data_IF_136219727848
#
_entry.id   IF_136219727848
#
_cell.length_a   1.000
_cell.length_b   1.000
_cell.length_c   1.000
_cell.angle_alpha   90.00
_cell.angle_beta   90.00
_cell.angle_gamma   90.00
#
_symmetry.space_group_name_H-M   'P 1'
#
loop_
_entity.id
_entity.type
_entity.pdbx_description
1 polymer ?
#
# COMPACT_ATOMS: atom_id res chain seq x y z
N UNK A 1 13.96 -0.73 -24.44
CA UNK A 1 13.08 0.67 -24.33
C UNK A 1 12.18 1.01 -23.18
N UNK A 2 11.49 -0.86 -22.73
CA UNK A 2 10.46 -0.72 -21.51
C UNK A 2 11.14 -0.43 -20.22
N UNK A 3 12.54 -0.88 -20.35
CA UNK A 3 13.45 -0.15 -18.89
C UNK A 3 14.03 1.41 -18.97
N UNK A 4 13.53 1.87 -19.77
CA UNK A 4 13.75 3.45 -19.25
C UNK A 4 12.45 4.57 -19.30
N UNK A 5 11.17 3.23 -19.77
CA UNK A 5 10.29 4.27 -19.41
C UNK A 5 9.89 4.11 -17.59
N UNK A 6 10.13 2.53 -17.26
CA UNK A 6 9.93 2.67 -16.00
C UNK A 6 11.19 3.16 -14.89
N UNK A 7 12.27 3.42 -14.84
CA UNK A 7 13.07 4.17 -14.76
C UNK A 7 12.54 5.91 -14.56
N UNK A 8 12.17 6.14 -16.08
CA UNK A 8 11.90 7.56 -15.75
C UNK A 8 10.08 7.84 -14.82
N UNK A 9 9.09 7.04 -14.83
CA UNK A 9 7.91 7.07 -13.61
C UNK A 9 8.83 6.79 -12.07
N UNK A 10 9.65 6.01 -12.09
CA UNK A 10 9.92 6.08 -10.78
C UNK A 10 10.91 7.30 -10.13
N UNK A 11 12.13 7.87 -11.23
CA UNK A 11 12.68 9.05 -11.24
C UNK A 11 11.51 10.53 -11.21
N UNK A 12 10.18 10.30 -11.50
CA UNK A 12 8.81 11.32 -11.55
C UNK A 12 8.60 10.97 -10.61
N UNK A 13 7.98 9.95 -10.04
CA UNK A 13 7.61 9.65 -8.69
C UNK A 13 8.18 10.71 -7.59
N UNK A 14 9.65 10.16 -7.19
CA UNK A 14 10.66 10.58 -6.62
C UNK A 14 10.45 12.05 -6.65
N UNK A 15 10.54 12.81 -8.07
CA UNK A 15 10.89 14.27 -7.97
C UNK A 15 9.29 14.46 -7.36
N UNK A 16 8.49 13.85 -7.61
CA UNK A 16 6.76 14.83 -7.30
C UNK A 16 7.20 14.78 -5.29
N UNK A 17 7.59 13.13 -5.02
CA UNK A 17 7.45 13.92 -3.69
C UNK A 17 8.55 14.58 -2.70
N UNK A 18 9.70 14.91 -3.81
CA UNK A 18 10.88 16.16 -3.28
C UNK A 18 10.27 17.09 -3.49
N UNK A 19 9.31 17.75 -4.58
CA UNK A 19 8.30 18.84 -4.92
C UNK A 19 7.41 19.20 -3.69
N UNK A 20 6.64 17.74 -3.29
CA UNK A 20 5.62 18.02 -2.73
C UNK A 20 4.47 18.16 -4.06
N UNK A 21 4.86 17.78 -5.13
CA UNK A 21 3.60 17.67 -6.27
C UNK A 21 2.47 17.26 -5.84
N UNK A 22 0.89 17.72 -6.60
CA UNK A 22 -0.22 17.41 -6.28
C UNK A 22 -0.14 16.23 -7.01
N UNK A 23 -0.99 15.35 -6.00
CA UNK A 23 -0.79 14.24 -6.84
C UNK A 23 -1.92 13.92 -7.74
N UNK A 24 -2.64 14.58 -8.21
CA UNK A 24 -3.88 14.69 -9.96
C UNK A 24 -2.67 14.68 -10.46
N UNK A 25 -1.57 15.80 -10.62
CA UNK A 25 -0.67 16.32 -11.59
C UNK A 25 0.29 15.38 -12.01
N UNK A 26 0.57 14.76 -10.68
CA UNK A 26 1.68 13.54 -11.08
C UNK A 26 1.09 12.02 -11.68
N UNK A 27 -0.12 11.70 -11.58
CA UNK A 27 -1.17 10.93 -11.95
C UNK A 27 -1.01 11.54 -13.37
N UNK A 28 -1.19 12.16 -14.00
CA UNK A 28 -1.91 12.75 -15.26
C UNK A 28 -0.10 12.38 -16.20
N UNK A 29 0.81 13.20 -15.41
CA UNK A 29 2.10 12.94 -16.39
C UNK A 29 3.05 11.11 -15.97
N UNK A 30 2.27 10.71 -14.98
CA UNK A 30 2.67 9.06 -15.31
C UNK A 30 1.83 8.43 -16.18
N UNK A 31 0.41 8.49 -15.98
CA UNK A 31 -0.07 7.98 -17.50
C UNK A 31 -0.11 8.38 -18.83
N UNK A 32 0.72 9.75 -18.92
CA UNK A 32 0.71 10.19 -20.03
C UNK A 32 2.31 9.64 -20.65
N UNK A 33 3.21 9.38 -19.41
CA UNK A 33 4.51 8.97 -19.88
C UNK A 33 4.32 7.26 -20.23
N UNK A 34 3.02 6.25 -19.64
CA UNK A 34 3.05 5.18 -19.57
C UNK A 34 2.35 4.80 -21.08
N UNK A 35 1.38 5.45 -20.95
CA UNK A 35 0.46 6.12 -22.50
C UNK A 35 1.00 6.34 -23.92
N UNK A 36 2.23 6.86 -23.74
CA UNK A 36 2.97 7.40 -24.99
C UNK A 36 4.37 5.93 -25.29
N UNK A 37 4.64 5.38 -24.03
CA UNK A 37 5.10 4.01 -24.11
C UNK A 37 4.40 2.49 -24.48
N UNK A 38 3.17 2.90 -24.89
CA UNK A 38 2.87 1.50 -25.56
C UNK A 38 1.84 0.64 -24.22
N UNK A 39 2.29 1.47 -22.88
CA UNK A 39 1.74 0.40 -21.81
C UNK A 39 0.33 0.63 -21.29
N UNK A 40 -0.63 -0.45 -21.58
CA UNK A 40 -2.00 -0.58 -21.33
C UNK A 40 -2.14 -0.63 -19.62
N UNK A 41 -3.17 0.86 -18.94
CA UNK A 41 -3.29 1.08 -17.72
C UNK A 41 -5.11 0.74 -17.63
N UNK A 42 -4.99 -0.08 -16.87
CA UNK A 42 -3.99 -0.32 -15.32
C UNK A 42 -3.38 -0.86 -15.68
N UNK A 43 -1.96 -0.43 -15.42
CA UNK A 43 -0.65 -1.41 -15.15
C UNK A 43 -0.31 -2.04 -14.04
N UNK A 44 -0.34 -3.62 -13.59
CA UNK A 44 0.29 -4.48 -12.93
C UNK A 44 1.71 -4.08 -12.54
N UNK A 45 2.52 -4.04 -13.34
CA UNK A 45 3.45 -3.51 -12.96
C UNK A 45 4.01 -2.60 -12.34
N UNK A 46 3.12 -1.95 -12.94
CA UNK A 46 3.22 -0.37 -11.98
C UNK A 46 2.83 -0.03 -10.57
N UNK A 47 1.73 -1.19 -10.05
CA UNK A 47 1.40 -1.44 -8.73
C UNK A 47 2.34 -2.39 -7.93
N UNK A 48 3.36 -3.12 -8.58
CA UNK A 48 4.65 -3.70 -7.84
C UNK A 48 5.63 -2.86 -7.55
N UNK A 49 5.48 -2.10 -8.40
CA UNK A 49 6.93 -0.84 -8.36
C UNK A 49 6.62 -0.14 -7.67
N UNK A 50 5.47 0.32 -7.18
CA UNK A 50 5.05 1.81 -6.57
C UNK A 50 4.63 0.91 -5.30
N UNK A 51 4.78 -0.07 -4.80
CA UNK A 51 4.34 -0.72 -3.35
C UNK A 51 5.56 -0.75 -2.98
N UNK A 52 6.32 -1.87 -3.85
CA UNK A 52 7.97 -1.72 -3.52
C UNK A 52 8.72 -0.83 -2.91
N UNK A 53 8.25 0.57 -3.57
CA UNK A 53 8.83 1.64 -3.24
C UNK A 53 8.53 2.16 -2.43
N UNK A 54 7.11 2.15 -2.00
CA UNK A 54 6.16 2.71 -0.24
C UNK A 54 6.75 1.70 0.72
N UNK A 55 6.63 0.87 0.52
CA UNK A 55 7.36 -0.15 1.45
C UNK A 55 8.56 -0.63 1.74
N UNK A 56 9.60 -0.29 1.00
CA UNK A 56 11.23 -0.45 0.81
C UNK A 56 11.41 0.26 2.13
N UNK A 57 11.04 2.11 2.50
CA UNK A 57 11.02 2.43 3.39
C UNK A 57 10.64 2.03 4.65
N UNK A 58 9.24 1.46 5.17
CA UNK A 58 8.66 1.17 6.02
C UNK A 58 9.53 -0.25 6.71
N UNK A 59 10.18 -1.04 5.86
CA UNK A 59 11.24 -1.98 6.31
C UNK A 59 12.42 -2.07 7.14
N UNK A 60 12.71 -0.55 6.31
CA UNK A 60 14.58 -0.20 6.45
C UNK A 60 14.56 0.36 7.84
N UNK A 61 13.28 0.64 8.56
CA UNK A 61 13.46 1.53 10.03
C UNK A 61 13.90 0.20 10.98
N UNK A 62 13.77 -1.28 10.51
CA UNK A 62 14.58 -2.05 10.90
C UNK A 62 15.60 -2.48 11.07
N UNK A 63 16.46 -1.58 10.34
CA UNK A 63 18.12 -1.87 10.09
C UNK A 63 18.39 -0.76 10.81
N UNK A 64 18.22 0.41 11.67
CA UNK A 64 18.82 1.67 12.36
C UNK A 64 18.82 1.26 13.52
N UNK A 65 20.04 0.54 14.12
CA UNK A 65 20.87 0.48 15.41
C UNK A 65 22.26 0.86 15.35
N UNK A 66 22.44 1.69 14.26
CA UNK A 66 23.60 2.69 14.28
C UNK A 66 23.57 4.06 14.39
N UNK A 67 23.76 4.77 15.42
CA UNK A 67 23.24 6.33 15.62
C UNK A 67 23.68 7.17 14.65
N UNK A 68 22.83 7.35 13.84
CA UNK A 68 23.08 8.34 13.02
C UNK A 68 21.68 8.86 12.43
N UNK A 69 21.24 9.97 13.51
CA UNK A 69 20.35 11.02 12.80
C UNK A 69 19.20 10.94 11.38
N UNK A 70 19.09 10.07 10.70
CA UNK A 70 18.46 9.94 9.63
C UNK A 70 17.02 10.27 9.83
N UNK A 71 16.96 11.78 9.73
CA UNK A 71 15.27 12.45 9.85
C UNK A 71 14.75 11.55 8.69
N UNK A 72 13.51 10.61 9.01
CA UNK A 72 13.10 9.88 8.41
C UNK A 72 11.20 10.59 8.87
N UNK A 73 10.90 11.67 9.22
CA UNK A 73 9.91 12.38 9.17
C UNK A 73 9.01 12.87 8.01
N UNK A 74 9.65 12.04 6.78
CA UNK A 74 8.64 13.85 6.02
C UNK A 74 8.52 12.67 4.75
N UNK A 75 8.95 11.31 4.55
CA UNK A 75 8.52 10.86 3.35
C UNK A 75 6.84 9.98 3.08
N UNK A 76 7.04 9.85 4.25
CA UNK A 76 5.89 8.25 3.51
C UNK A 76 4.47 8.91 3.57
N UNK A 77 3.82 10.37 3.95
CA UNK A 77 2.82 10.24 3.86
C UNK A 77 2.24 11.12 2.10
N UNK A 78 3.04 11.82 1.63
CA UNK A 78 3.36 11.58 0.37
C UNK A 78 2.87 10.60 -0.48
N UNK A 79 3.98 9.65 -0.40
CA UNK A 79 3.81 8.26 -0.84
C UNK A 79 2.61 7.74 -1.13
N UNK A 80 1.95 7.53 0.02
CA UNK A 80 0.22 7.42 0.10
C UNK A 80 -0.87 7.46 -0.56
N UNK A 81 -0.40 9.35 -0.71
CA UNK A 81 -1.53 10.01 -1.39
C UNK A 81 -1.16 9.86 -3.11
N UNK A 82 0.50 9.53 -3.43
CA UNK A 82 0.42 8.92 -4.58
C UNK A 82 -0.47 7.84 -5.52
N UNK A 83 -0.21 6.84 -4.48
CA UNK A 83 -0.86 5.56 -4.70
C UNK A 83 -2.31 5.53 -4.78
N UNK A 84 -2.79 6.39 -2.90
CA UNK A 84 -4.46 6.39 -3.24
C UNK A 84 -4.49 6.88 -4.84
N UNK A 85 -4.09 7.81 -5.29
CA UNK A 85 -4.65 9.30 -6.34
C UNK A 85 -4.17 7.76 -7.65
N UNK A 86 -3.31 7.32 -7.88
CA UNK A 86 -3.12 5.82 -8.86
C UNK A 86 -4.09 4.58 -8.95
N UNK A 87 -4.67 4.20 -7.65
CA UNK A 87 -6.12 3.99 -7.14
C UNK A 87 -7.42 4.72 -8.01
N UNK A 88 -7.59 5.75 -7.15
CA UNK A 88 -8.72 6.45 -7.66
C UNK A 88 -8.80 6.60 -9.14
N UNK A 89 -7.61 7.04 -9.50
CA UNK A 89 -8.06 7.71 -11.65
C UNK A 89 -7.81 5.91 -12.30
N UNK A 90 -7.54 4.94 -11.36
CA UNK A 90 -7.71 3.66 -12.42
C UNK A 90 -6.20 3.27 -13.59
N UNK A 91 -4.79 4.23 -12.55
CA UNK A 91 -3.73 3.99 -13.62
C UNK A 91 -2.61 1.96 -13.04
N UNK A 92 -3.05 1.92 -11.80
CA UNK A 92 -3.35 0.83 -11.71
C UNK A 92 -4.47 0.05 -11.00
N UNK A 93 -4.37 -1.22 -10.92
CA UNK A 93 -5.51 -2.04 -10.42
C UNK A 93 -5.79 -2.18 -8.96
N UNK A 94 -6.73 -1.19 -8.32
CA UNK A 94 -6.87 -0.86 -7.01
C UNK A 94 -7.01 -2.35 -5.76
N UNK A 95 -7.42 -3.72 -5.90
CA UNK A 95 -7.82 -4.55 -5.28
C UNK A 95 -6.41 -5.24 -5.62
N UNK A 96 -5.42 -5.76 -6.72
CA UNK A 96 -3.79 -5.77 -6.80
C UNK A 96 -3.43 -5.27 -5.72
N UNK A 97 -3.26 -3.48 -5.72
CA UNK A 97 -2.28 -2.84 -4.95
C UNK A 97 -3.02 -3.03 -3.58
N UNK A 98 -3.84 -2.86 -2.94
CA UNK A 98 -3.98 -3.40 -1.68
C UNK A 98 -3.63 -4.59 -1.07
N UNK A 99 -3.71 -5.66 -2.16
CA UNK A 99 -3.36 -7.57 -1.71
C UNK A 99 -1.90 -7.22 -1.66
N UNK A 100 -1.24 -6.58 -2.11
CA UNK A 100 0.94 -6.30 -2.37
C UNK A 100 0.33 -5.66 -1.32
N UNK A 101 -0.05 -4.45 -0.86
CA UNK A 101 0.13 -3.60 0.58
C UNK A 101 -0.27 -4.91 1.55
N UNK A 102 -1.17 -5.66 1.52
CA UNK A 102 -1.36 -6.26 3.04
C UNK A 102 -0.36 -7.33 3.13
N UNK A 103 0.51 -7.98 2.05
CA UNK A 103 1.42 -8.82 2.49
C UNK A 103 2.63 -7.89 3.14
N UNK A 104 2.69 -6.51 2.76
CA UNK A 104 3.68 -5.76 3.56
C UNK A 104 3.50 -5.00 4.69
N UNK A 105 1.87 -4.98 5.18
CA UNK A 105 1.98 -3.72 6.36
C UNK A 105 0.80 -4.74 7.37
N UNK A 106 0.46 -5.86 7.11
CA UNK A 106 0.07 -6.70 8.28
C UNK A 106 0.81 -7.46 8.92
N UNK A 107 1.96 -7.67 8.29
CA UNK A 107 2.99 -8.21 9.43
C UNK A 107 3.77 -6.99 10.44
N UNK A 108 3.85 -5.92 10.50
CA UNK A 108 4.09 -5.29 10.95
C UNK A 108 3.17 -3.79 11.73
N UNK A 109 1.99 -4.35 11.61
CA UNK A 109 0.83 -3.81 11.97
C UNK A 109 1.05 -3.11 13.31
N UNK A 110 1.66 -3.79 14.68
CA UNK A 110 1.77 -3.20 16.03
C UNK A 110 3.09 -2.02 15.96
N UNK A 111 4.14 -2.35 14.73
CA UNK A 111 5.32 -1.69 14.83
C UNK A 111 5.01 -0.19 13.90
N UNK A 112 4.14 -0.08 12.95
CA UNK A 112 4.56 1.15 12.09
C UNK A 112 2.51 1.26 11.89
N UNK A 113 2.09 1.87 13.20
CA UNK A 113 0.31 1.93 13.18
C UNK A 113 -0.12 2.89 12.16
N UNK A 114 0.40 3.93 12.30
CA UNK A 114 0.43 4.84 11.19
C UNK A 114 -0.27 4.21 9.60
N UNK A 115 1.46 3.86 9.43
CA UNK A 115 0.91 2.58 8.12
C UNK A 115 -0.05 1.95 7.95
N UNK A 116 -0.35 1.23 8.94
CA UNK A 116 -1.94 0.29 9.11
C UNK A 116 -3.24 1.09 9.15
N UNK A 117 -3.25 2.10 9.72
CA UNK A 117 -4.32 3.03 9.66
C UNK A 117 -4.54 3.40 8.09
N UNK A 118 -3.75 4.23 7.67
CA UNK A 118 -3.59 4.52 6.07
C UNK A 118 -4.21 3.41 5.06
N UNK A 119 -3.73 2.24 5.00
CA UNK A 119 -3.50 0.68 4.77
C UNK A 119 -5.65 0.21 4.65
N UNK A 120 -5.83 0.78 6.40
CA UNK A 120 -7.48 0.31 6.36
C UNK A 120 -7.95 1.32 5.87
N UNK A 121 -7.84 2.51 5.73
CA UNK A 121 -8.82 3.35 4.85
C UNK A 121 -8.63 3.43 3.54
N UNK A 122 -7.63 3.33 2.79
CA UNK A 122 -7.18 2.80 1.23
C UNK A 122 -8.53 1.70 1.37
N UNK A 123 -8.41 0.52 2.17
CA UNK A 123 -8.96 -0.61 1.79
C UNK A 123 -10.24 -0.35 2.09
N UNK A 124 -10.78 0.77 2.89
CA UNK A 124 -12.25 0.96 2.78
C UNK A 124 -13.10 1.35 1.63
N UNK A 125 -12.28 2.84 0.89
CA UNK A 125 -12.45 3.65 0.20
C UNK A 125 -12.58 2.48 -1.27
N UNK A 126 -11.51 1.90 -1.29
CA UNK A 126 -11.33 0.95 -2.71
C UNK A 126 -12.11 -0.31 -2.83
N UNK A 127 -12.24 -0.79 -1.35
CA UNK A 127 -12.51 -2.35 -1.94
C UNK A 127 -14.32 -2.67 -1.20
N UNK A 128 -14.34 -1.39 -0.22
CA UNK A 128 -15.80 -1.74 0.15
C UNK A 128 -16.81 -0.67 -0.60
N UNK A 129 -16.57 -0.02 -1.41
CA UNK A 129 -16.77 1.27 -2.30
C UNK A 129 -17.48 0.50 -3.98
N UNK A 130 -16.49 -1.01 -3.81
CA UNK A 130 -16.97 -1.33 -4.92
C UNK A 130 -17.82 -3.12 -4.78
N UNK A 131 -18.01 -3.23 -3.18
CA UNK A 131 -19.20 -3.87 -2.56
C UNK A 131 -20.74 -3.44 -2.55
N UNK A 132 -20.61 -2.09 -2.68
CA UNK A 132 -22.05 -0.90 -2.29
C UNK A 132 -22.49 -1.25 -4.37
N UNK A 133 -21.59 -1.34 -5.26
CA UNK A 133 -22.14 -1.31 -6.29
C UNK A 133 -22.15 -3.03 -6.50
N UNK A 134 -21.75 -4.20 -5.92
CA UNK A 134 -22.46 -5.46 -6.09
C UNK A 134 -22.47 -5.88 -4.17
N UNK A 135 -23.67 -5.82 -3.97
CA UNK A 135 -24.32 -6.41 -2.63
C UNK A 135 -23.60 -7.77 -2.06
N UNK A 136 -23.17 -8.55 -3.00
CA UNK A 136 -22.60 -9.67 -2.63
C UNK A 136 -21.34 -9.94 -2.01
N UNK A 137 -20.59 -8.94 -2.41
CA UNK A 137 -19.08 -9.10 -2.09
C UNK A 137 -18.49 -8.81 -0.97
N UNK A 138 -19.60 -8.11 0.12
CA UNK A 138 -19.27 -7.29 1.39
C UNK A 138 -19.38 -8.85 2.20
N UNK A 139 -19.78 -10.05 1.90
CA UNK A 139 -19.74 -10.70 3.52
C UNK A 139 -18.37 -11.60 3.16
N UNK A 140 -17.75 -11.82 1.51
CA UNK A 140 -16.70 -12.63 1.67
C UNK A 140 -15.80 -11.87 2.14
N UNK A 141 -15.77 -10.54 1.71
CA UNK A 141 -14.17 -9.71 2.33
C UNK A 141 -14.08 -9.84 3.47
N UNK A 142 -15.61 -9.27 4.66
CA UNK A 142 -15.47 -9.76 5.80
C UNK A 142 -14.88 -10.62 6.76
N UNK A 143 -15.59 -11.79 6.04
CA UNK A 143 -15.29 -13.16 6.10
C UNK A 143 -13.76 -13.23 6.03
N UNK A 144 -12.77 -13.32 4.73
CA UNK A 144 -11.56 -13.20 4.55
C UNK A 144 -11.00 -12.33 5.47
N UNK A 145 -11.47 -11.43 5.62
CA UNK A 145 -10.47 -9.84 6.74
C UNK A 145 -10.22 -10.88 8.02
N UNK A 146 -11.94 -11.28 8.49
CA UNK A 146 -11.83 -12.07 9.90
C UNK A 146 -11.22 -13.18 10.11
N UNK A 147 -11.23 -13.86 9.10
CA UNK A 147 -10.67 -15.12 9.20
C UNK A 147 -9.03 -15.05 8.90
N UNK A 148 -8.56 -14.04 7.99
CA UNK A 148 -6.80 -13.89 8.08
C UNK A 148 -6.67 -13.45 9.75
N UNK A 149 -7.23 -12.34 10.19
CA UNK A 149 -6.96 -12.25 11.31
C UNK A 149 -7.09 -13.13 12.87
N UNK A 150 -8.38 -14.28 12.78
CA UNK A 150 -8.70 -15.24 13.49
C UNK A 150 -7.67 -16.65 13.20
N UNK A 151 -7.22 -16.80 11.88
CA UNK A 151 -6.10 -17.62 11.48
C UNK A 151 -4.44 -17.47 12.15
N UNK A 152 -4.22 -15.98 12.20
CA UNK A 152 -3.12 -15.15 12.51
C UNK A 152 -2.89 -15.04 14.45
N UNK A 153 -4.33 -14.88 14.82
CA UNK A 153 -4.24 -14.99 16.45
C UNK A 153 -4.04 -16.61 17.03
N UNK A 154 -4.24 -17.42 16.28
CA UNK A 154 -3.69 -18.74 16.03
C UNK A 154 -2.23 -19.34 16.21
N UNK A 155 -1.69 -18.48 14.84
CA UNK A 155 -0.10 -18.72 15.11
C UNK A 155 0.59 -18.30 16.53
N UNK A 156 0.09 -17.07 16.91
CA UNK A 156 0.65 -16.08 17.77
C UNK A 156 0.68 -17.02 18.92
N UNK A 157 -0.38 -17.94 19.35
CA UNK A 157 0.18 -18.99 20.99
C UNK A 157 -0.51 -18.06 21.65
N UNK A 158 -1.46 -17.40 21.88
CA UNK A 158 -2.38 -17.19 23.13
C UNK A 158 -2.64 -18.16 23.47
N UNK A 159 -1.74 -18.78 24.57
CA UNK A 159 -1.49 -19.60 26.08
C UNK A 159 -2.73 -18.97 26.54
N UNK A 160 -3.75 -19.01 26.79
CA UNK A 160 -4.52 -18.46 28.40
C UNK A 160 -4.42 -19.25 29.24
N UNK A 161 -3.99 -19.04 29.82
CA UNK A 161 -3.95 -20.02 31.18
C UNK A 161 -4.92 -19.92 31.63
N UNK A 162 -5.68 -21.02 31.80
CA UNK A 162 -6.99 -21.31 32.47
C UNK A 162 -6.90 -21.41 33.98
N UNK A 163 -7.37 -19.99 34.67
CA UNK A 163 -7.24 -19.95 36.16
C UNK A 163 -8.17 -21.23 36.47
N UNK A 164 -7.33 -22.01 37.19
CA UNK A 164 -8.46 -23.03 38.08
C UNK A 164 -9.03 -22.03 39.11
N UNK A 165 -10.59 -22.17 39.70
CA UNK A 165 -11.13 -21.70 40.84
C UNK A 165 -10.78 -22.96 41.80
N UNK A 166 -10.47 -22.34 42.88
CA UNK A 166 -10.77 -23.38 43.88
C UNK A 166 -12.28 -21.98 44.67
#
# INVERSE_FOLDING_TARGET
MEAMVWEGVMELTKWAQEKKTDPLLWSIQVSAALNSAGVSLPSVDLAHRLISYICFDTTRMIEITDGHNSSCDNHVPLAWKLLEKAMAVRILPPLLALSLLSTRVLPYRHLHPAAYALYIDLLNRHAFSLSSRNGSMKDVLKLGISTMLEGEKRKLGFRIRKEKGI
#
